data_IF_268817047613
#
_entry.id   IF_268817047613
#
_cell.length_a   1.000
_cell.length_b   1.000
_cell.length_c   1.000
_cell.angle_alpha   90.00
_cell.angle_beta   90.00
_cell.angle_gamma   90.00
#
_symmetry.space_group_name_H-M   'P 1'
#
loop_
_entity.id
_entity.type
_entity.pdbx_description
1 polymer ?
#
# COMPACT_ATOMS: atom_id res chain seq x y z
N UNK A 1 -12.13 -20.73 -23.13
CA UNK A 1 -11.11 -20.16 -22.10
C UNK A 1 -11.58 -19.03 -21.28
N UNK A 2 -11.80 -19.28 -19.85
CA UNK A 2 -12.88 -18.39 -19.08
C UNK A 2 -11.97 -18.37 -18.02
N UNK A 3 -11.49 -17.29 -17.27
CA UNK A 3 -9.93 -17.46 -16.35
C UNK A 3 -9.35 -16.71 -16.10
N UNK A 4 -9.07 -15.55 -16.42
CA UNK A 4 -8.16 -13.98 -15.85
C UNK A 4 -8.88 -13.05 -15.77
N UNK A 5 -9.90 -12.82 -16.68
CA UNK A 5 -10.47 -11.51 -16.59
C UNK A 5 -11.24 -11.08 -15.08
N UNK A 6 -11.93 -12.53 -14.36
CA UNK A 6 -12.20 -12.48 -13.04
C UNK A 6 -11.68 -11.71 -11.91
N UNK A 7 -10.30 -11.45 -11.85
CA UNK A 7 -9.16 -11.39 -11.10
C UNK A 7 -9.37 -9.78 -10.96
N UNK A 8 -9.48 -9.16 -11.88
CA UNK A 8 -8.71 -7.77 -12.34
C UNK A 8 -10.29 -6.74 -11.60
N UNK A 9 -11.62 -7.32 -12.25
CA UNK A 9 -12.98 -7.01 -11.87
C UNK A 9 -13.07 -7.20 -10.39
N UNK A 10 -12.95 -7.52 -10.01
CA UNK A 10 -13.18 -8.28 -8.16
C UNK A 10 -12.43 -6.93 -7.44
N UNK A 11 -11.56 -6.52 -8.11
CA UNK A 11 -11.01 -5.53 -7.44
C UNK A 11 -11.73 -4.15 -7.22
N UNK A 12 -12.41 -3.80 -8.16
CA UNK A 12 -12.98 -2.68 -8.47
C UNK A 12 -14.46 -1.87 -7.83
N UNK A 13 -15.05 -3.06 -7.57
CA UNK A 13 -16.93 -3.41 -7.34
C UNK A 13 -16.99 -3.59 -5.42
N UNK A 14 -16.58 -3.23 -4.62
CA UNK A 14 -16.90 -3.25 -3.37
C UNK A 14 -16.92 -1.51 -3.01
N UNK A 15 -17.94 -0.71 -3.22
CA UNK A 15 -18.22 0.44 -2.53
C UNK A 15 -18.59 -0.28 -1.50
N UNK A 16 -17.76 -0.01 -0.16
CA UNK A 16 -18.86 -0.15 1.16
C UNK A 16 -19.15 1.33 1.17
N UNK A 17 -20.31 1.46 1.15
CA UNK A 17 -20.84 2.77 1.88
C UNK A 17 -21.08 2.49 3.06
N UNK A 18 -20.10 3.10 4.05
CA UNK A 18 -20.48 2.95 5.40
C UNK A 18 -20.99 4.71 5.74
N UNK A 19 -22.08 4.66 5.50
CA UNK A 19 -23.00 6.04 6.01
C UNK A 19 -22.74 5.84 7.30
N UNK A 20 -22.70 6.89 8.24
CA UNK A 20 -23.15 7.12 9.19
C UNK A 20 -23.56 5.95 10.29
N UNK A 21 -22.87 5.65 11.12
CA UNK A 21 -23.26 5.42 12.80
C UNK A 21 -22.92 6.52 13.48
N UNK A 22 -23.19 7.83 13.55
CA UNK A 22 -22.96 8.98 14.48
C UNK A 22 -24.10 9.30 14.86
N UNK A 23 -25.14 8.80 14.72
CA UNK A 23 -26.59 9.31 15.09
C UNK A 23 -27.08 8.32 16.21
N UNK A 24 -26.66 7.23 16.95
CA UNK A 24 -27.40 6.46 17.83
C UNK A 24 -27.03 6.54 19.69
N UNK A 25 -26.24 7.87 19.46
CA UNK A 25 -25.41 7.69 20.85
C UNK A 25 -26.47 9.15 21.96
N UNK A 26 -27.31 9.37 21.14
CA UNK A 26 -28.30 10.23 22.09
C UNK A 26 -29.74 10.25 22.62
N UNK A 27 -30.21 9.19 22.93
CA UNK A 27 -31.26 8.89 23.72
C UNK A 27 -31.07 7.81 24.66
N UNK A 28 -30.38 7.79 25.47
CA UNK A 28 -30.95 7.45 27.30
C UNK A 28 -30.77 7.68 27.99
N UNK A 29 -31.54 9.48 28.42
CA UNK A 29 -31.30 9.68 29.72
C UNK A 29 -32.51 9.49 30.28
N UNK A 30 -32.96 8.58 31.23
CA UNK A 30 -34.13 8.66 32.30
C UNK A 30 -34.10 7.40 32.86
N UNK A 31 -33.79 7.98 34.33
CA UNK A 31 -34.51 7.11 35.42
C UNK A 31 -34.62 5.72 35.59
N UNK A 32 -33.73 5.05 36.92
CA UNK A 32 -34.33 4.37 38.24
C UNK A 32 -32.80 3.83 38.71
N UNK A 33 -32.52 3.92 40.05
CA UNK A 33 -31.45 3.20 40.76
C UNK A 33 -32.28 1.24 41.04
N UNK A 34 -31.30 0.74 40.37
CA UNK A 34 -31.38 -0.58 41.07
C UNK A 34 -29.63 -1.30 41.54
N UNK A 35 -29.71 -2.03 42.11
CA UNK A 35 -28.26 -2.27 42.72
C UNK A 35 -27.76 -3.30 41.90
N UNK A 36 -28.08 -3.78 40.83
CA UNK A 36 -27.44 -5.03 39.47
C UNK A 36 -27.55 -3.90 38.35
N UNK A 37 -27.26 -2.99 38.23
CA UNK A 37 -26.80 -2.13 37.06
C UNK A 37 -25.62 -1.75 37.05
N UNK A 38 -24.87 -1.72 38.42
CA UNK A 38 -23.21 -1.18 38.25
C UNK A 38 -22.43 -2.61 37.62
N UNK A 39 -22.78 -3.97 38.18
CA UNK A 39 -22.09 -4.55 37.04
C UNK A 39 -22.07 -4.91 35.33
N UNK A 40 -23.70 -4.63 35.23
CA UNK A 40 -23.99 -4.86 33.88
C UNK A 40 -23.36 -3.35 33.56
N UNK A 41 -23.81 -2.30 33.80
CA UNK A 41 -22.66 -1.23 33.36
C UNK A 41 -20.92 -1.33 33.03
N UNK A 42 -20.32 -2.44 34.06
CA UNK A 42 -19.09 -2.61 34.22
C UNK A 42 -19.14 -3.72 32.70
N UNK A 43 -19.57 -4.60 32.78
CA UNK A 43 -19.56 -5.38 31.18
C UNK A 43 -19.89 -4.77 30.20
N UNK A 44 -20.78 -3.51 29.87
CA UNK A 44 -21.48 -3.51 28.85
C UNK A 44 -20.17 -2.64 28.32
N UNK A 45 -19.34 -1.79 29.31
CA UNK A 45 -18.12 -0.46 29.08
C UNK A 45 -16.82 -1.45 28.54
N UNK A 46 -16.67 -2.65 29.72
CA UNK A 46 -15.40 -3.63 29.08
C UNK A 46 -15.76 -4.29 27.60
N UNK A 47 -17.12 -4.75 27.19
CA UNK A 47 -17.49 -4.48 25.94
C UNK A 47 -17.23 -3.92 25.45
N UNK A 48 -17.31 -2.38 25.28
CA UNK A 48 -17.26 -1.36 24.54
C UNK A 48 -15.66 -0.93 24.47
N UNK A 49 -14.81 -0.75 25.18
CA UNK A 49 -13.41 -1.26 25.07
C UNK A 49 -12.66 -2.35 24.51
N UNK A 50 -12.95 -3.40 24.78
CA UNK A 50 -12.79 -4.55 23.93
C UNK A 50 -13.44 -4.50 22.52
N UNK A 51 -14.40 -4.00 22.40
CA UNK A 51 -14.34 -3.69 21.04
C UNK A 51 -14.34 -2.61 20.11
N UNK A 52 -13.67 -1.48 20.94
CA UNK A 52 -12.71 -0.50 20.16
C UNK A 52 -11.03 -1.04 20.03
N UNK A 53 -10.61 -1.54 20.87
CA UNK A 53 -9.59 -2.00 20.77
C UNK A 53 -9.70 -2.89 19.72
N UNK A 54 -10.73 -4.18 19.21
CA UNK A 54 -11.03 -5.00 18.16
C UNK A 54 -11.20 -4.32 17.01
N UNK A 55 -11.71 -2.90 16.87
CA UNK A 55 -11.66 -2.68 15.55
C UNK A 55 -11.01 -1.69 15.24
N UNK A 56 -10.14 -1.15 16.08
CA UNK A 56 -9.02 -0.31 15.91
C UNK A 56 -7.86 -1.17 15.49
N UNK A 57 -7.67 -2.51 16.25
CA UNK A 57 -6.61 -3.65 16.03
C UNK A 57 -7.41 -4.07 14.82
N UNK A 58 -8.32 -4.69 14.50
CA UNK A 58 -9.32 -4.98 13.20
C UNK A 58 -8.92 -4.42 11.84
N UNK A 59 -8.92 -3.03 11.68
CA UNK A 59 -8.75 -1.91 10.80
C UNK A 59 -7.55 -1.77 10.32
N UNK A 60 -6.41 -1.90 11.06
CA UNK A 60 -5.27 -1.50 10.78
C UNK A 60 -4.30 -2.61 10.62
N UNK A 61 -4.74 -3.66 11.90
CA UNK A 61 -3.83 -4.83 11.50
C UNK A 61 -4.30 -5.75 10.29
N UNK A 62 -5.59 -5.63 10.14
CA UNK A 62 -6.26 -6.60 8.93
C UNK A 62 -5.46 -6.47 7.85
N UNK A 63 -5.46 -4.84 7.08
CA UNK A 63 -4.92 -4.55 6.00
C UNK A 63 -3.67 -5.00 5.76
N UNK A 64 -2.97 -4.80 6.97
CA UNK A 64 -1.31 -4.93 7.14
C UNK A 64 -1.18 -6.34 6.83
N UNK A 65 -1.70 -6.99 7.99
CA UNK A 65 -1.98 -8.66 7.56
C UNK A 65 -2.10 -9.77 6.85
N UNK A 66 -3.00 -8.76 6.00
CA UNK A 66 -3.54 -9.08 4.74
C UNK A 66 -3.07 -9.31 3.73
N UNK A 67 -1.75 -7.88 3.43
CA UNK A 67 -0.98 -7.81 2.20
C UNK A 67 0.11 -8.40 3.09
N UNK A 68 1.04 -8.32 4.39
CA UNK A 68 1.83 -9.25 4.60
C UNK A 68 1.07 -10.88 4.28
N UNK A 69 0.42 -11.50 4.60
CA UNK A 69 -0.02 -12.72 4.30
C UNK A 69 -0.02 -13.14 2.99
N UNK A 70 -0.49 -12.25 1.98
CA UNK A 70 -1.19 -12.12 0.78
C UNK A 70 0.73 -12.14 0.28
N UNK A 71 1.64 -11.58 0.76
CA UNK A 71 2.84 -11.74 0.44
C UNK A 71 3.43 -12.96 0.95
N UNK A 72 3.38 -13.44 1.87
CA UNK A 72 3.58 -14.65 2.49
C UNK A 72 3.21 -15.68 0.98
N UNK A 73 2.15 -15.98 1.15
CA UNK A 73 1.25 -16.77 0.46
C UNK A 73 1.27 -16.51 -1.05
N UNK A 74 2.27 -16.11 -1.52
CA UNK A 74 2.60 -15.68 -2.90
C UNK A 74 4.02 -16.03 -3.04
N UNK A 75 4.77 -16.42 -1.53
CA UNK A 75 6.39 -16.51 -1.56
C UNK A 75 7.36 -15.36 -2.02
N UNK A 76 6.87 -13.79 -1.92
CA UNK A 76 7.28 -12.77 -1.97
C UNK A 76 8.08 -12.22 -0.61
N UNK A 77 8.02 -12.88 0.38
CA UNK A 77 8.67 -12.60 2.33
C UNK A 77 9.99 -12.27 1.56
N UNK A 78 10.62 -12.46 0.43
CA UNK A 78 12.15 -11.87 -0.18
C UNK A 78 11.93 -10.60 -0.46
N UNK A 79 11.14 -9.75 -0.53
CA UNK A 79 10.82 -8.58 -0.90
C UNK A 79 11.25 -7.79 0.03
N UNK A 80 11.79 -6.19 -0.23
CA UNK A 80 12.23 -5.78 0.84
C UNK A 80 10.67 -5.21 1.20
N UNK A 81 9.29 -5.00 0.45
CA UNK A 81 8.51 -4.36 1.00
C UNK A 81 7.53 -5.50 2.10
N UNK A 82 8.00 -6.82 1.94
CA UNK A 82 7.45 -7.91 3.35
C UNK A 82 8.38 -7.14 4.55
N UNK A 83 9.64 -7.08 4.33
CA UNK A 83 10.45 -6.25 5.53
C UNK A 83 9.67 -4.90 6.42
N UNK A 84 9.63 -4.32 5.41
CA UNK A 84 9.03 -3.10 5.58
C UNK A 84 7.23 -2.70 5.99
N UNK A 85 6.67 -3.66 5.89
CA UNK A 85 5.63 -4.11 6.06
C UNK A 85 5.20 -4.62 7.91
N UNK A 86 6.15 -5.62 7.67
CA UNK A 86 6.29 -6.65 9.02
C UNK A 86 6.71 -4.97 10.15
N UNK A 87 7.85 -4.52 9.91
CA UNK A 87 8.60 -3.46 10.79
C UNK A 87 7.38 -2.37 11.01
N UNK A 88 6.68 -2.00 10.01
CA UNK A 88 5.46 -1.24 10.31
C UNK A 88 4.62 -1.51 11.13
N UNK A 89 4.15 -2.98 11.38
CA UNK A 89 2.81 -3.51 11.94
C UNK A 89 4.03 -3.20 13.12
N UNK A 90 5.01 -3.29 13.48
CA UNK A 90 5.55 -3.93 14.82
C UNK A 90 5.21 -2.57 15.76
N UNK A 91 5.85 -1.47 15.15
CA UNK A 91 6.13 -0.18 15.30
C UNK A 91 4.67 0.47 15.85
N UNK A 92 3.66 0.29 14.79
CA UNK A 92 2.33 0.60 15.37
C UNK A 92 1.65 0.09 17.01
N UNK A 93 1.68 -1.82 17.07
CA UNK A 93 1.68 -2.46 18.22
C UNK A 93 1.94 -1.77 18.81
N UNK A 94 3.05 -1.38 19.32
CA UNK A 94 4.22 -0.71 20.18
C UNK A 94 3.71 0.45 20.54
N UNK A 95 3.34 1.37 19.44
CA UNK A 95 2.60 2.60 20.36
C UNK A 95 1.55 2.56 20.97
N UNK A 96 0.34 1.37 20.48
CA UNK A 96 -0.43 1.38 20.93
C UNK A 96 -0.53 0.53 22.77
N UNK A 97 0.15 0.42 22.80
CA UNK A 97 0.13 -0.86 24.28
C UNK A 97 0.75 0.52 24.82
N UNK A 98 2.17 0.93 24.62
CA UNK A 98 2.34 2.20 25.47
C UNK A 98 1.29 3.20 25.88
N UNK A 99 0.62 3.34 24.75
CA UNK A 99 -0.54 4.26 24.99
C UNK A 99 -1.82 3.94 25.79
N UNK A 100 -1.96 2.49 25.36
CA UNK A 100 -2.95 2.22 26.47
C UNK A 100 -2.76 1.96 27.53
N UNK A 101 -1.58 1.85 28.13
CA UNK A 101 -1.14 1.26 29.43
C UNK A 101 -1.43 2.95 30.48
N UNK A 102 -1.46 4.01 29.42
CA UNK A 102 -1.85 4.88 30.31
C UNK A 102 -3.06 5.35 30.57
N UNK A 103 -4.07 5.00 29.70
CA UNK A 103 -5.35 5.50 29.45
C UNK A 103 -5.98 4.39 30.97
N UNK A 104 -5.61 3.21 30.75
CA UNK A 104 -6.08 1.81 31.69
C UNK A 104 -5.64 2.95 33.31
N UNK A 105 -4.37 3.05 33.44
CA UNK A 105 -4.03 3.88 34.86
C UNK A 105 -4.79 5.17 35.07
N UNK A 106 -5.52 6.02 34.40
CA UNK A 106 -6.40 6.81 34.56
C UNK A 106 -7.45 6.26 34.88
N UNK A 107 -8.19 5.26 34.36
CA UNK A 107 -9.30 4.98 35.04
C UNK A 107 -9.01 3.79 35.92
N UNK A 108 -7.68 3.12 36.47
CA UNK A 108 -7.56 2.38 37.24
C UNK A 108 -7.71 3.57 39.16
N UNK A 109 -7.32 4.93 38.57
CA UNK A 109 -7.15 5.97 39.75
C UNK A 109 -8.18 6.79 39.92
N UNK A 110 -8.88 6.89 38.40
CA UNK A 110 -10.46 6.98 38.44
C UNK A 110 -11.56 6.24 39.47
N UNK A 111 -11.68 4.69 39.31
CA UNK A 111 -12.22 3.75 39.95
C UNK A 111 -12.00 3.92 41.77
N UNK A 112 -10.31 3.76 42.26
CA UNK A 112 -9.67 4.55 43.23
C UNK A 112 -10.10 5.97 43.96
N UNK A 113 -10.61 6.92 43.54
CA UNK A 113 -10.71 8.23 43.97
C UNK A 113 -12.24 8.40 44.13
N UNK A 114 -11.93 9.52 45.01
CA UNK A 114 -13.43 10.35 46.27
C UNK A 114 -14.45 10.30 44.76
N UNK A 115 -16.02 9.99 44.71
CA UNK A 115 -16.64 10.74 44.09
C UNK A 115 -16.21 11.88 42.78
N UNK A 116 -16.23 13.21 43.47
CA UNK A 116 -15.75 14.56 43.50
C UNK A 116 -14.46 14.43 42.57
N UNK A 117 -13.27 13.40 41.91
CA UNK A 117 -12.47 13.09 41.62
C UNK A 117 -12.12 12.54 40.69
N UNK A 118 -13.36 11.66 40.59
CA UNK A 118 -13.52 10.80 39.85
C UNK A 118 -13.85 10.88 38.29
N UNK A 119 -14.72 11.77 37.96
CA UNK A 119 -15.07 12.93 36.86
C UNK A 119 -14.06 13.25 36.19
N UNK A 120 -13.38 13.85 36.85
CA UNK A 120 -12.19 13.96 36.07
C UNK A 120 -10.63 13.53 35.64
N UNK A 121 -10.67 12.18 35.93
CA UNK A 121 -10.40 11.24 35.63
C UNK A 121 -10.83 10.57 34.70
N UNK A 122 -12.14 10.08 34.66
CA UNK A 122 -12.95 10.00 33.43
C UNK A 122 -12.94 11.02 31.78
N UNK A 123 -12.73 12.27 32.36
CA UNK A 123 -12.82 13.09 31.10
C UNK A 123 -11.11 13.01 30.63
N UNK A 124 -10.48 13.24 31.71
CA UNK A 124 -8.94 12.85 31.66
C UNK A 124 -8.66 11.82 30.13
N UNK A 125 -9.22 10.63 30.73
CA UNK A 125 -9.24 9.12 29.79
C UNK A 125 -9.40 9.29 28.70
N UNK A 126 -10.62 10.44 28.64
CA UNK A 126 -11.69 10.04 27.19
C UNK A 126 -10.85 11.22 26.55
N UNK A 127 -10.16 12.04 26.94
CA UNK A 127 -9.36 13.15 25.89
C UNK A 127 -8.17 12.31 25.49
N UNK A 128 -7.26 11.43 26.41
CA UNK A 128 -6.23 10.85 25.89
C UNK A 128 -6.47 9.64 24.91
N UNK A 129 -8.09 9.07 25.13
CA UNK A 129 -8.43 8.44 23.83
C UNK A 129 -8.29 9.12 22.56
N UNK A 130 -8.87 10.36 22.64
CA UNK A 130 -9.06 10.98 21.75
C UNK A 130 -7.58 11.41 20.76
N UNK A 131 -6.87 11.77 21.36
CA UNK A 131 -5.39 12.06 21.19
C UNK A 131 -4.38 10.86 20.63
N UNK A 132 -5.04 9.28 21.19
CA UNK A 132 -4.67 8.26 20.50
C UNK A 132 -4.91 7.80 19.16
N UNK A 133 -6.59 7.80 18.96
CA UNK A 133 -7.48 7.93 17.67
C UNK A 133 -6.63 8.86 17.20
N UNK A 134 -6.41 10.28 17.33
CA UNK A 134 -5.60 11.12 16.24
C UNK A 134 -4.44 11.04 15.99
N UNK A 135 -3.67 10.49 16.86
CA UNK A 135 -2.26 9.70 16.17
C UNK A 135 -2.17 8.30 15.36
N UNK A 136 -3.17 7.68 15.88
CA UNK A 136 -3.26 6.46 14.88
C UNK A 136 -3.47 6.50 13.59
N UNK A 137 -4.50 7.87 13.42
CA UNK A 137 -4.97 7.52 12.24
C UNK A 137 -3.90 8.70 11.22
N UNK A 138 -3.00 9.89 11.68
CA UNK A 138 -1.73 10.06 11.32
C UNK A 138 -0.44 9.47 10.91
N UNK A 139 -0.64 8.57 12.12
CA UNK A 139 0.75 6.92 11.61
C UNK A 139 0.14 6.33 10.67
N UNK A 140 -1.21 5.32 10.20
CA UNK A 140 -1.90 5.01 9.05
C UNK A 140 -1.37 5.77 8.02
N UNK A 141 -1.66 7.05 7.63
CA UNK A 141 -1.51 7.77 7.13
C UNK A 141 0.01 7.72 6.78
N UNK A 142 1.01 8.04 7.36
CA UNK A 142 2.48 7.75 7.30
C UNK A 142 2.61 6.34 6.58
N UNK A 143 2.12 5.34 7.28
CA UNK A 143 2.13 4.03 6.83
C UNK A 143 2.02 3.45 5.53
N UNK A 144 0.38 4.30 4.96
CA UNK A 144 0.07 4.41 3.29
C UNK A 144 1.02 4.73 2.69
N UNK A 145 1.11 5.55 2.79
CA UNK A 145 2.30 6.54 2.14
C UNK A 145 3.78 5.81 1.92
N UNK A 146 4.19 5.05 2.50
CA UNK A 146 5.31 4.49 2.56
C UNK A 146 5.19 3.02 2.11
N UNK A 147 4.24 2.26 2.23
CA UNK A 147 3.50 1.21 1.10
C UNK A 147 3.46 1.58 -0.05
N UNK A 148 2.79 2.84 -0.43
CA UNK A 148 2.73 3.19 -1.62
C UNK A 148 4.19 3.45 -2.84
N UNK A 149 4.91 3.93 -1.87
CA UNK A 149 6.66 4.41 -2.16
C UNK A 149 6.86 2.74 -2.79
N UNK A 150 7.07 1.65 -1.54
CA UNK A 150 7.66 0.76 -1.92
C UNK A 150 6.89 -0.16 -3.01
N UNK A 151 5.38 -0.33 -2.92
CA UNK A 151 4.77 -0.69 -4.00
C UNK A 151 5.41 -0.20 -5.18
N UNK A 152 5.19 1.02 -5.45
CA UNK A 152 6.06 1.55 -6.48
C UNK A 152 7.70 1.28 -7.16
N UNK A 153 8.33 1.15 -5.98
CA UNK A 153 9.54 0.79 -6.26
C UNK A 153 9.78 -0.65 -7.18
N UNK A 154 8.92 -1.49 -6.15
CA UNK A 154 8.96 -2.57 -6.82
C UNK A 154 8.31 -3.18 -7.76
N UNK A 155 7.36 -2.65 -8.44
CA UNK A 155 6.79 -2.24 -9.92
C UNK A 155 8.17 -1.95 -11.01
N UNK A 156 8.99 -0.46 -10.41
CA UNK A 156 10.15 -0.50 -11.51
C UNK A 156 10.59 -1.78 -11.50
N UNK A 157 11.06 -2.07 -10.26
CA UNK A 157 12.40 -3.43 -10.11
C UNK A 157 11.76 -4.64 -11.24
N UNK A 158 10.37 -4.80 -11.44
CA UNK A 158 9.95 -5.76 -12.19
C UNK A 158 10.31 -5.79 -13.60
N UNK A 159 9.28 -4.24 -13.68
CA UNK A 159 9.69 -4.07 -15.18
C UNK A 159 11.25 -3.87 -15.69
N UNK A 160 12.26 -3.70 -14.79
CA UNK A 160 13.57 -3.14 -15.05
C UNK A 160 14.03 -4.96 -15.50
N UNK A 161 13.86 -5.80 -14.69
CA UNK A 161 13.92 -7.10 -14.65
C UNK A 161 13.36 -7.80 -16.22
N UNK A 162 11.86 -7.55 -16.58
CA UNK A 162 11.63 -7.80 -17.16
C UNK A 162 12.32 -7.72 -18.85
N UNK A 163 12.29 -6.20 -18.53
CA UNK A 163 12.92 -5.84 -20.34
C UNK A 163 14.14 -5.97 -19.80
N UNK A 164 15.42 -6.49 -18.81
CA UNK A 164 16.79 -7.15 -19.28
C UNK A 164 16.40 -8.45 -19.73
N UNK A 165 15.27 -9.45 -19.55
CA UNK A 165 15.32 -10.44 -20.07
C UNK A 165 15.46 -10.58 -21.79
N UNK A 166 14.34 -9.59 -21.50
CA UNK A 166 13.61 -8.71 -23.35
C UNK A 166 15.13 -8.91 -23.86
N UNK A 167 15.75 -8.09 -23.54
CA UNK A 167 17.08 -7.57 -24.21
C UNK A 167 17.84 -8.49 -24.53
N UNK A 168 18.40 -9.36 -23.65
CA UNK A 168 18.53 -10.58 -23.77
C UNK A 168 18.49 -11.82 -24.57
N UNK A 169 16.82 -12.04 -25.03
CA UNK A 169 16.59 -12.34 -25.82
C UNK A 169 17.02 -12.12 -27.12
N UNK A 170 16.66 -10.36 -27.09
CA UNK A 170 16.55 -9.64 -28.39
C UNK A 170 18.13 -9.80 -29.30
N UNK A 171 19.09 -9.63 -28.31
CA UNK A 171 20.67 -9.47 -28.52
C UNK A 171 20.81 -11.04 -29.39
N UNK A 172 20.44 -11.87 -28.61
CA UNK A 172 20.60 -13.48 -29.14
C UNK A 172 19.63 -14.29 -29.99
N UNK A 173 18.79 -13.01 -31.30
CA UNK A 173 18.12 -12.91 -32.48
C UNK A 173 18.81 -13.65 -33.27
N UNK A 174 19.87 -12.80 -33.48
CA UNK A 174 20.74 -12.92 -34.94
C UNK A 174 21.31 -14.32 -35.24
N UNK A 175 21.67 -15.14 -33.73
CA UNK A 175 22.20 -16.36 -33.88
C UNK A 175 21.51 -17.81 -33.73
N UNK A 176 20.34 -17.35 -33.78
CA UNK A 176 19.08 -18.92 -34.39
C UNK A 176 19.10 -18.92 -35.21
N UNK A 177 18.82 -20.01 -36.00
CA UNK A 177 18.46 -20.44 -37.08
C UNK A 177 16.96 -19.58 -37.22
N UNK A 178 16.67 -19.72 -38.82
CA UNK A 178 15.86 -18.96 -39.83
C UNK A 178 14.20 -19.21 -38.85
N UNK A 179 13.81 -20.86 -39.01
CA UNK A 179 12.65 -21.26 -38.64
C UNK A 179 12.61 -20.74 -36.78
N UNK A 180 13.35 -20.61 -36.35
CA UNK A 180 13.95 -20.03 -34.83
C UNK A 180 13.64 -18.87 -34.28
N UNK A 181 13.84 -18.22 -35.14
CA UNK A 181 14.14 -16.74 -35.04
C UNK A 181 12.75 -16.36 -35.46
N UNK A 182 12.07 -16.57 -36.23
CA UNK A 182 10.72 -16.01 -36.89
C UNK A 182 9.49 -15.96 -35.41
N UNK A 183 9.12 -17.44 -34.75
CA UNK A 183 8.98 -17.98 -33.83
C UNK A 183 8.90 -17.01 -32.35
N UNK A 184 10.53 -17.28 -32.29
CA UNK A 184 11.16 -16.07 -30.89
C UNK A 184 10.72 -14.62 -31.34
N UNK A 185 11.36 -14.17 -32.39
CA UNK A 185 10.98 -12.33 -32.55
C UNK A 185 9.50 -12.24 -32.26
N UNK A 186 8.27 -12.98 -32.88
CA UNK A 186 7.00 -12.50 -32.56
C UNK A 186 6.59 -12.75 -30.87
N UNK A 187 7.18 -13.42 -30.33
CA UNK A 187 6.99 -13.80 -28.51
C UNK A 187 7.78 -12.66 -28.15
N UNK A 188 8.88 -12.26 -28.25
CA UNK A 188 9.67 -11.18 -28.19
C UNK A 188 8.86 -9.68 -27.99
N UNK A 189 8.18 -9.38 -29.36
CA UNK A 189 7.55 -8.48 -29.71
C UNK A 189 6.26 -8.40 -28.68
N UNK A 190 5.28 -9.67 -28.46
CA UNK A 190 4.56 -9.96 -27.50
C UNK A 190 4.95 -9.45 -26.16
N UNK A 191 6.38 -9.65 -25.38
CA UNK A 191 6.23 -9.58 -24.13
C UNK A 191 7.12 -8.13 -24.33
N UNK A 192 6.94 -7.48 -25.70
CA UNK A 192 7.40 -6.01 -25.30
C UNK A 192 6.10 -5.45 -25.01
N UNK A 193 5.43 -5.84 -25.80
CA UNK A 193 3.61 -4.93 -26.07
C UNK A 193 3.55 -5.12 -24.80
N UNK A 194 3.28 -6.56 -23.69
CA UNK A 194 3.17 -6.35 -21.93
C UNK A 194 3.88 -5.55 -21.73
N UNK A 195 5.19 -5.08 -21.19
CA UNK A 195 6.01 -4.30 -20.84
C UNK A 195 5.43 -3.37 -20.93
N UNK A 196 5.54 -2.56 -22.15
CA UNK A 196 4.73 -1.43 -22.61
C UNK A 196 3.21 -1.07 -21.75
N UNK A 197 2.85 -1.93 -21.54
CA UNK A 197 1.11 -1.96 -20.64
C UNK A 197 1.58 -1.86 -19.59
N UNK A 198 2.40 -2.34 -19.06
CA UNK A 198 2.86 -2.21 -16.99
C UNK A 198 3.74 -1.06 -17.09
N UNK A 199 4.26 -0.64 -18.05
CA UNK A 199 4.55 0.91 -17.94
C UNK A 199 3.51 1.58 -17.76
N UNK A 200 2.67 1.81 -18.73
CA UNK A 200 1.47 2.52 -18.78
C UNK A 200 0.72 2.88 -17.08
N UNK A 201 0.57 1.34 -16.94
CA UNK A 201 0.08 1.68 -15.44
C UNK A 201 0.95 2.28 -14.46
N UNK A 202 2.17 2.05 -14.71
CA UNK A 202 3.24 2.51 -13.60
C UNK A 202 2.30 4.05 -13.72
N UNK A 203 2.87 4.46 -14.90
CA UNK A 203 2.43 6.05 -15.19
C UNK A 203 1.47 6.87 -14.70
N UNK A 204 0.06 5.87 -15.08
CA UNK A 204 -0.92 6.29 -14.14
C UNK A 204 -0.70 6.09 -12.52
N UNK A 205 -0.18 5.05 -12.18
CA UNK A 205 0.30 5.02 -10.60
C UNK A 205 0.94 6.53 -9.92
N UNK A 206 1.84 6.61 -10.82
CA UNK A 206 3.01 7.70 -10.47
C UNK A 206 1.97 9.22 -10.32
N UNK A 207 1.39 9.39 -11.60
CA UNK A 207 0.25 10.41 -11.64
C UNK A 207 -0.53 10.44 -11.16
N UNK A 208 -1.23 9.56 -10.23
CA UNK A 208 -2.25 9.60 -9.27
C UNK A 208 -1.63 10.07 -8.03
N UNK A 209 -0.40 9.54 -7.83
CA UNK A 209 0.34 9.84 -6.28
C UNK A 209 1.36 11.15 -6.42
N UNK A 210 1.58 11.69 -7.38
CA UNK A 210 1.93 13.27 -7.68
C UNK A 210 0.88 14.07 -7.07
N UNK A 211 -0.59 13.68 -7.30
CA UNK A 211 -1.77 14.67 -6.69
C UNK A 211 -1.47 14.50 -5.26
N UNK A 212 -0.59 13.44 -4.94
CA UNK A 212 -0.63 13.62 -3.42
C UNK A 212 0.10 14.72 -2.79
N UNK A 213 0.01 15.46 -1.33
CA UNK A 213 0.77 16.75 -0.82
C UNK A 213 1.85 15.99 -0.29
N UNK A 214 2.88 16.63 -0.19
CA UNK A 214 4.19 16.37 0.25
C UNK A 214 4.91 15.99 -0.48
N UNK A 215 6.61 15.43 0.61
CA UNK A 215 7.59 15.36 -0.12
C UNK A 215 6.89 13.26 -1.48
N UNK A 216 6.15 12.79 -1.11
CA UNK A 216 5.64 11.88 -1.91
C UNK A 216 5.39 12.39 -3.50
N UNK A 217 4.00 12.97 -3.19
CA UNK A 217 3.79 13.18 -4.62
C UNK A 217 4.89 14.36 -5.20
N UNK A 218 6.00 15.25 -4.46
CA UNK A 218 6.80 15.71 -5.56
C UNK A 218 7.69 14.55 -5.49
N UNK A 219 7.89 13.45 -5.70
CA UNK A 219 8.92 12.79 -5.43
C UNK A 219 8.37 11.71 -6.43
N UNK A 220 7.37 11.53 -6.70
CA UNK A 220 6.37 11.23 -7.71
C UNK A 220 6.45 11.84 -8.96
N UNK A 221 6.12 13.42 -9.30
CA UNK A 221 6.44 13.91 -9.80
C UNK A 221 7.47 14.36 -10.84
N UNK A 222 8.16 14.89 -9.81
CA UNK A 222 9.74 14.11 -10.42
C UNK A 222 10.34 12.90 -10.93
N UNK A 223 9.41 11.84 -10.74
CA UNK A 223 9.72 10.69 -11.55
C UNK A 223 8.71 10.45 -12.70
N UNK A 224 7.61 11.26 -12.60
CA UNK A 224 7.18 11.62 -13.95
C UNK A 224 8.12 12.50 -15.07
N UNK A 225 8.81 13.08 -14.55
CA UNK A 225 9.45 14.69 -14.89
C UNK A 225 10.89 13.58 -15.55
N UNK A 226 11.48 12.48 -15.01
CA UNK A 226 13.01 11.70 -15.17
C UNK A 226 11.54 10.75 -16.70
N UNK A 227 11.01 9.81 -16.54
CA UNK A 227 10.07 9.32 -17.13
C UNK A 227 10.32 9.85 -18.78
N UNK A 228 9.35 11.34 -18.78
CA UNK A 228 8.92 11.77 -19.79
C UNK A 228 10.46 12.53 -20.53
N UNK A 229 11.51 12.77 -19.72
CA UNK A 229 12.80 13.56 -20.08
C UNK A 229 13.79 12.31 -20.51
N UNK A 230 13.73 11.24 -20.61
CA UNK A 230 13.95 10.01 -20.89
C UNK A 230 13.17 9.60 -22.24
N UNK A 231 12.16 10.10 -22.36
CA UNK A 231 11.37 9.42 -23.97
C UNK A 231 10.87 7.98 -23.84
N UNK A 232 10.95 6.97 -22.13
CA UNK A 232 11.22 6.18 -21.87
C UNK A 232 9.84 5.26 -22.87
N UNK A 233 8.39 6.00 -23.17
CA UNK A 233 7.53 5.40 -23.99
C UNK A 233 8.11 5.23 -25.47
N UNK A 234 8.51 6.47 -25.40
CA UNK A 234 9.20 6.12 -27.77
C UNK A 234 9.88 5.24 -27.39
N UNK A 235 11.12 5.08 -26.77
CA UNK A 235 12.26 4.22 -27.00
C UNK A 235 11.57 2.43 -26.52
N UNK A 236 10.23 2.30 -25.71
CA UNK A 236 9.60 1.10 -25.62
C UNK A 236 8.82 0.97 -27.34
N UNK A 237 7.91 2.38 -27.94
CA UNK A 237 7.79 1.98 -29.17
C UNK A 237 8.82 1.42 -30.29
N UNK A 238 9.79 2.27 -30.15
CA UNK A 238 10.86 2.19 -31.15
C UNK A 238 11.68 0.37 -31.31
N UNK A 239 11.84 0.21 -29.66
CA UNK A 239 12.19 -1.39 -29.53
C UNK A 239 10.96 -2.11 -30.04
N UNK A 240 9.55 -2.26 -30.19
CA UNK A 240 8.81 -3.09 -30.01
C UNK A 240 8.60 -3.04 -32.17
N UNK A 241 8.77 -1.76 -32.76
CA UNK A 241 8.96 -1.69 -34.27
C UNK A 241 10.23 -2.28 -34.32
N UNK A 242 11.39 -2.27 -34.00
CA UNK A 242 12.87 -2.40 -34.43
C UNK A 242 12.47 -3.91 -34.24
N UNK A 243 12.35 -4.93 -33.42
CA UNK A 243 12.36 -6.06 -33.59
C UNK A 243 11.18 -6.71 -34.47
N UNK A 244 10.04 -6.38 -34.30
CA UNK A 244 9.01 -6.98 -35.34
C UNK A 244 9.77 -6.38 -36.67
N UNK A 245 10.57 -5.29 -37.33
CA UNK A 245 11.36 -5.10 -38.21
C UNK A 245 12.61 -6.17 -38.58
N UNK A 246 12.88 -6.52 -37.19
CA UNK A 246 13.65 -7.70 -37.75
C UNK A 246 15.25 -6.55 -37.59
N UNK A 247 14.98 -5.39 -37.09
CA UNK A 247 16.32 -4.74 -36.77
C UNK A 247 16.86 -4.60 -35.64
N UNK A 248 17.47 -5.09 -34.96
CA UNK A 248 17.70 -5.91 -34.04
C UNK A 248 19.27 -4.50 -33.00
N UNK A 249 19.79 -4.39 -33.69
CA UNK A 249 20.80 -3.56 -33.23
C UNK A 249 20.22 -2.05 -32.50
N UNK A 250 19.21 -1.08 -33.28
CA UNK A 250 18.71 -0.32 -32.82
C UNK A 250 17.86 -0.69 -31.63
N UNK A 251 17.16 -1.71 -32.10
CA UNK A 251 16.06 -2.44 -30.83
C UNK A 251 16.66 -2.51 -29.34
N UNK A 252 17.89 -3.43 -29.45
CA UNK A 252 18.34 -3.53 -28.59
C UNK A 252 19.11 -2.16 -27.86
N UNK A 253 19.20 -1.24 -28.44
CA UNK A 253 19.85 0.42 -27.76
C UNK A 253 18.44 1.07 -27.03
N UNK A 254 17.36 0.58 -27.71
CA UNK A 254 16.48 1.58 -27.34
C UNK A 254 15.86 0.88 -26.14
N UNK A 255 15.82 -1.22 -25.78
CA UNK A 255 15.51 -1.15 -24.45
C UNK A 255 16.59 -1.14 -23.75
N UNK A 256 17.72 -0.83 -23.60
CA UNK A 256 18.99 -0.16 -22.65
C UNK A 256 18.23 1.00 -22.64
N UNK A 257 18.33 2.03 -23.48
CA UNK A 257 17.78 3.33 -23.01
C UNK A 257 16.48 3.33 -21.91
N UNK A 258 15.44 2.46 -22.31
CA UNK A 258 14.54 2.39 -20.82
C UNK A 258 14.91 1.46 -19.59
N UNK A 259 15.59 0.29 -19.94
CA UNK A 259 16.47 0.03 -18.38
C UNK A 259 17.00 1.49 -17.73
N UNK A 260 17.70 2.18 -18.40
CA UNK A 260 18.84 3.25 -18.03
C UNK A 260 17.62 3.95 -16.99
N UNK A 261 16.57 4.52 -17.71
CA UNK A 261 15.40 5.53 -17.78
C UNK A 261 14.62 5.10 -16.20
N UNK A 262 13.97 3.65 -16.18
CA UNK A 262 13.97 2.95 -15.55
C UNK A 262 14.43 2.57 -13.77
N UNK A 263 15.91 2.88 -14.04
CA UNK A 263 17.02 2.93 -12.95
C UNK A 263 17.38 4.10 -12.30
N UNK A 264 17.21 5.17 -12.98
CA UNK A 264 16.95 6.44 -12.67
C UNK A 264 15.39 6.83 -11.88
N UNK A 265 14.61 6.35 -12.24
CA UNK A 265 13.20 6.21 -11.49
C UNK A 265 12.90 5.60 -10.19
N UNK A 266 13.95 4.73 -10.41
CA UNK A 266 13.95 3.45 -8.82
C UNK A 266 14.88 4.27 -7.58
N UNK A 267 15.90 5.12 -8.37
CA UNK A 267 16.88 5.81 -7.68
C UNK A 267 16.13 7.07 -7.15
N UNK A 268 14.84 7.78 -7.94
CA UNK A 268 14.46 8.84 -7.05
C UNK A 268 13.09 8.26 -6.62
N UNK A 269 12.50 7.39 -6.63
CA UNK A 269 11.17 6.78 -5.93
C UNK A 269 12.06 6.42 -4.20
N UNK A 270 13.27 5.76 -4.53
CA UNK A 270 13.89 5.63 -3.08
C UNK A 270 14.42 6.46 -1.99
N UNK A 271 14.95 7.57 -2.96
CA UNK A 271 15.42 8.35 -1.83
C UNK A 271 13.93 9.17 -1.15
N UNK A 272 12.53 8.77 -1.55
CA UNK A 272 11.74 9.95 -1.45
C UNK A 272 11.17 9.50 0.11
#
# INVERSE_FOLDING_TARGET
>A
MIGMDRIVERFVSRRVVVTLAAAALIASLGTASAPGVETRQLRSQQVVQLRARQMTRELVNNVLAIQARQLEENGLQRLPIYEEIVSMRDNIDGLVEEQMKQVVELLVTAQKAPVAEREQHYLAARDQVRDIVVQLSIERQKLLRRLKIAQIAAQVRELIALESKVLSTTEGLPQLRQNDREAVTLRTVEKQRDIKALYLQLVITLNDVSQWGGKIGEGAADGLRILKAGDAEAHLDAAIAGIAASDVEPAVEHEREVIRVLRALLDQVEKT
#
